data_IF_524794222791
#
_entry.id   IF_524794222791
#
_cell.length_a   1.000
_cell.length_b   1.000
_cell.length_c   1.000
_cell.angle_alpha   90.00
_cell.angle_beta   90.00
_cell.angle_gamma   90.00
#
_symmetry.space_group_name_H-M   'P 1'
#
loop_
_entity.id
_entity.type
_entity.pdbx_description
1 polymer ?
#
# COMPACT_ATOMS: atom_id res chain seq x y z
N UNK A 1 -7.08 23.62 4.99
CA UNK A 1 -8.16 23.26 4.32
C UNK A 1 -8.51 24.27 3.36
N UNK A 2 -7.91 24.04 2.00
CA UNK A 2 -8.40 25.28 0.92
C UNK A 2 -10.00 24.85 -0.11
N UNK A 3 -10.48 25.33 -0.47
CA UNK A 3 -11.69 24.72 -0.69
C UNK A 3 -11.84 23.39 -2.01
N UNK A 4 -10.73 23.19 -2.25
CA UNK A 4 -10.34 22.22 -3.14
C UNK A 4 -10.41 20.63 -2.26
N UNK A 5 -9.51 21.30 -1.17
CA UNK A 5 -9.22 20.09 -0.26
C UNK A 5 -9.96 19.48 0.42
N UNK A 6 -11.57 20.28 0.67
CA UNK A 6 -12.88 19.84 1.43
C UNK A 6 -13.33 19.44 0.64
N UNK A 7 -13.48 19.54 -1.15
CA UNK A 7 -14.24 18.86 -1.88
C UNK A 7 -13.95 16.98 -2.42
N UNK A 8 -12.36 17.21 -2.20
CA UNK A 8 -11.43 16.64 -2.65
C UNK A 8 -11.94 14.95 -1.13
N UNK A 9 -11.89 15.33 -0.16
CA UNK A 9 -12.40 14.47 1.06
C UNK A 9 -13.55 14.40 1.10
N UNK A 10 -14.57 15.39 0.97
CA UNK A 10 -16.15 14.83 0.60
C UNK A 10 -16.40 13.37 -0.58
N UNK A 11 -15.26 13.22 -1.25
CA UNK A 11 -15.28 12.07 -2.34
C UNK A 11 -14.80 11.29 -2.43
N UNK A 12 -14.03 11.09 -0.93
CA UNK A 12 -13.51 9.78 -0.54
C UNK A 12 -14.58 8.71 0.19
N UNK A 13 -14.13 7.70 0.61
CA UNK A 13 -15.23 6.47 0.94
C UNK A 13 -14.87 7.00 2.41
N UNK A 14 -14.16 7.66 3.40
CA UNK A 14 -14.31 7.85 4.49
C UNK A 14 -15.18 9.25 4.78
N UNK A 15 -15.23 10.48 4.11
CA UNK A 15 -16.16 11.18 3.82
C UNK A 15 -17.28 11.00 3.45
N UNK A 16 -17.57 9.96 3.07
CA UNK A 16 -19.15 9.47 2.17
C UNK A 16 -19.97 8.75 3.68
N UNK A 17 -19.65 8.12 4.10
CA UNK A 17 -19.63 7.01 5.45
C UNK A 17 -20.17 6.13 4.71
N UNK A 18 -20.95 5.54 6.10
CA UNK A 18 -21.39 3.27 5.69
C UNK A 18 -22.53 3.84 4.65
N UNK A 19 -22.33 3.41 3.69
CA UNK A 19 -23.27 3.32 3.23
C UNK A 19 -24.86 1.93 3.71
N UNK A 20 -25.62 2.95 3.71
CA UNK A 20 -26.73 1.87 4.76
C UNK A 20 -27.77 1.54 3.46
N UNK A 21 -28.35 0.35 3.87
CA UNK A 21 -29.12 -0.60 2.98
C UNK A 21 -30.16 -1.13 3.69
N UNK A 22 -31.49 -1.45 3.04
CA UNK A 22 -32.30 -1.75 3.74
C UNK A 22 -32.22 -3.59 3.22
N UNK A 23 -33.57 -4.34 4.59
CA UNK A 23 -32.93 -5.50 4.40
C UNK A 23 -33.63 -6.39 3.18
N UNK A 24 -34.22 -5.79 2.75
CA UNK A 24 -34.77 -6.49 0.73
C UNK A 24 -32.85 -6.56 -0.16
N UNK A 25 -32.23 -5.10 -0.15
CA UNK A 25 -31.21 -5.18 -0.73
C UNK A 25 -30.24 -5.78 0.06
N UNK A 26 -29.84 -6.23 1.33
CA UNK A 26 -29.32 -7.17 2.18
C UNK A 26 -29.15 -8.44 1.76
N UNK A 27 -30.58 -9.00 1.79
CA UNK A 27 -31.01 -10.31 0.91
C UNK A 27 -30.84 -10.56 -0.40
N UNK A 28 -30.51 -9.41 -1.33
CA UNK A 28 -30.40 -9.75 -2.91
C UNK A 28 -28.92 -9.97 -2.92
N UNK A 29 -27.84 -9.00 -1.67
CA UNK A 29 -26.52 -9.14 -1.79
C UNK A 29 -26.45 -10.23 -1.64
N UNK A 30 -26.73 -10.96 -0.59
CA UNK A 30 -26.85 -12.21 -0.15
C UNK A 30 -26.54 -13.45 -1.18
N UNK A 31 -27.55 -13.61 -1.87
CA UNK A 31 -27.72 -14.26 -2.74
C UNK A 31 -27.25 -14.19 -3.90
N UNK A 32 -26.90 -13.04 -4.17
CA UNK A 32 -25.47 -12.65 -5.45
C UNK A 32 -24.68 -13.27 -5.24
N UNK A 33 -23.95 -12.94 -3.93
CA UNK A 33 -22.58 -13.47 -3.39
C UNK A 33 -22.38 -15.20 -3.58
N UNK A 34 -23.65 -15.53 -3.29
CA UNK A 34 -23.54 -17.04 -3.48
C UNK A 34 -23.81 -17.83 -4.70
N UNK A 35 -24.28 -17.14 -5.43
CA UNK A 35 -24.35 -17.11 -7.14
C UNK A 35 -23.08 -17.22 -7.64
N UNK A 36 -22.16 -15.97 -7.18
CA UNK A 36 -20.63 -15.93 -7.62
C UNK A 36 -20.08 -16.80 -7.23
N UNK A 37 -20.15 -16.73 -5.95
CA UNK A 37 -19.20 -18.89 -5.30
C UNK A 37 -19.55 -20.03 -5.91
N UNK A 38 -20.53 -20.02 -6.20
CA UNK A 38 -21.01 -21.42 -7.46
C UNK A 38 -20.35 -20.84 -8.66
N UNK A 39 -20.43 -19.74 -9.23
CA UNK A 39 -19.78 -19.77 -10.61
C UNK A 39 -18.14 -20.07 -10.68
N UNK A 40 -18.24 -19.20 -9.91
CA UNK A 40 -16.48 -19.12 -9.77
C UNK A 40 -15.73 -20.49 -9.25
N UNK A 41 -16.52 -20.95 -8.66
CA UNK A 41 -15.84 -22.35 -7.31
C UNK A 41 -14.90 -21.48 -6.40
N UNK A 42 -15.59 -20.57 -5.99
CA UNK A 42 -14.31 -19.69 -4.84
C UNK A 42 -15.21 -20.29 -3.55
N UNK A 43 -13.65 -20.45 -2.83
CA UNK A 43 -14.41 -21.05 -1.31
C UNK A 43 -14.12 -19.83 -0.23
N UNK A 44 -14.48 -19.44 -0.10
CA UNK A 44 -14.19 -18.32 1.31
C UNK A 44 -14.12 -19.21 2.80
N UNK A 45 -14.55 -20.33 2.94
CA UNK A 45 -13.94 -21.15 4.03
C UNK A 45 -12.63 -21.25 3.90
N UNK A 46 -11.84 -20.85 5.42
CA UNK A 46 -10.47 -21.70 5.12
C UNK A 46 -10.37 -23.54 6.02
N UNK A 47 -9.36 -24.56 5.56
CA UNK A 47 -9.49 -25.89 6.06
C UNK A 47 -8.93 -25.29 7.08
N UNK A 48 -9.22 -26.62 8.20
CA UNK A 48 -8.68 -26.45 9.91
C UNK A 48 -7.53 -26.84 9.85
N UNK A 49 -6.75 -27.58 9.30
CA UNK A 49 -5.26 -27.44 9.02
C UNK A 49 -4.63 -26.14 8.67
N UNK A 50 -5.26 -25.26 8.32
CA UNK A 50 -4.47 -24.03 7.91
C UNK A 50 -5.10 -23.12 9.14
N UNK A 51 -5.98 -23.02 9.82
CA UNK A 51 -6.40 -22.16 10.96
C UNK A 51 -5.67 -23.10 12.13
N UNK A 52 -5.76 -24.22 12.17
CA UNK A 52 -4.57 -24.60 13.16
C UNK A 52 -2.77 -24.12 13.14
N UNK A 53 -2.32 -24.47 12.13
CA UNK A 53 -1.37 -23.47 11.31
C UNK A 53 -1.38 -22.20 11.92
N UNK A 54 -2.41 -21.21 11.61
CA UNK A 54 -2.27 -19.91 11.88
C UNK A 54 -1.94 -19.65 13.13
N UNK A 55 -2.85 -20.42 13.75
CA UNK A 55 -3.31 -20.02 15.32
C UNK A 55 -2.00 -20.07 16.22
N UNK A 56 -1.23 -21.85 15.69
CA UNK A 56 0.08 -21.73 16.11
C UNK A 56 1.17 -20.33 15.87
N UNK A 57 1.05 -20.23 14.64
CA UNK A 57 1.83 -18.72 14.31
C UNK A 57 2.02 -17.90 14.96
N UNK A 58 0.64 -17.53 16.14
CA UNK A 58 0.64 -16.59 16.83
C UNK A 58 0.31 -16.56 17.79
N UNK A 59 0.78 -17.84 18.34
CA UNK A 59 1.73 -17.57 19.71
C UNK A 59 3.06 -17.23 19.73
N UNK A 60 2.96 -16.41 21.01
CA UNK A 60 4.59 -16.17 21.66
C UNK A 60 5.23 -15.20 20.78
N UNK A 61 4.40 -13.94 19.98
CA UNK A 61 4.75 -13.32 18.81
C UNK A 61 6.34 -12.78 19.28
N UNK A 62 5.78 -11.97 20.62
CA UNK A 62 7.18 -11.33 21.11
C UNK A 62 8.84 -12.00 21.36
N UNK A 63 8.62 -13.22 21.47
CA UNK A 63 10.09 -13.86 21.96
C UNK A 63 10.37 -14.44 20.44
N UNK A 64 9.64 -14.91 19.19
CA UNK A 64 9.74 -15.00 17.72
C UNK A 64 10.61 -13.87 17.32
N UNK A 65 9.81 -12.86 17.86
CA UNK A 65 10.80 -11.67 17.47
C UNK A 65 12.01 -11.31 17.49
N UNK A 66 11.83 -11.30 18.96
CA UNK A 66 13.74 -11.16 19.92
C UNK A 66 14.26 -11.94 19.36
N UNK A 67 14.26 -13.56 19.18
CA UNK A 67 14.91 -13.95 18.78
C UNK A 67 15.65 -13.76 17.45
N UNK A 68 14.97 -13.44 16.32
CA UNK A 68 15.24 -12.68 15.07
C UNK A 68 15.65 -11.44 15.06
N UNK A 69 15.77 -10.51 16.36
CA UNK A 69 16.20 -9.09 15.95
C UNK A 69 17.86 -9.02 15.65
N UNK A 70 19.04 -9.79 15.84
CA UNK A 70 20.12 -10.29 15.75
C UNK A 70 20.67 -10.42 14.52
N UNK A 71 19.60 -10.93 13.76
CA UNK A 71 20.22 -11.07 12.58
C UNK A 71 19.53 -10.25 11.02
N UNK A 72 18.33 -9.31 11.79
CA UNK A 72 17.78 -7.99 11.17
C UNK A 72 18.17 -7.02 11.59
N UNK A 73 18.11 -5.65 10.64
CA UNK A 73 18.33 -4.84 10.77
C UNK A 73 17.43 -3.87 11.94
N UNK A 74 17.88 -3.30 13.19
CA UNK A 74 16.55 -3.04 14.36
C UNK A 74 16.84 -1.82 13.61
N UNK A 75 15.64 -0.83 12.98
CA UNK A 75 14.75 0.41 13.01
C UNK A 75 13.82 0.57 13.68
N UNK A 76 13.64 0.21 14.94
CA UNK A 76 12.49 0.36 16.51
C UNK A 76 12.12 1.76 16.47
N UNK A 77 13.55 2.28 16.83
CA UNK A 77 14.18 3.52 17.36
C UNK A 77 13.95 5.00 15.90
N UNK A 78 13.50 4.46 14.45
CA UNK A 78 12.57 5.13 13.24
C UNK A 78 11.45 5.25 13.75
N UNK A 79 11.11 7.05 13.17
CA UNK A 79 10.14 7.05 13.30
C UNK A 79 9.13 6.90 12.07
N UNK A 80 8.14 5.60 12.50
CA UNK A 80 7.56 5.08 11.43
C UNK A 80 5.55 4.90 11.12
N UNK A 81 5.32 5.04 10.64
CA UNK A 81 3.97 5.00 10.68
C UNK A 81 3.16 4.70 9.37
N UNK A 82 1.87 4.04 9.49
CA UNK A 82 1.04 2.94 8.44
C UNK A 82 -0.21 4.31 8.15
N UNK A 83 -0.45 4.66 7.12
CA UNK A 83 -1.52 5.35 6.41
C UNK A 83 -3.19 4.32 5.53
N UNK A 84 -3.83 4.17 6.22
CA UNK A 84 -4.90 2.68 5.56
C UNK A 84 -6.14 3.41 5.75
N UNK A 85 -7.15 2.81 5.13
CA UNK A 85 -8.37 3.05 4.81
C UNK A 85 -9.43 2.66 6.79
N UNK A 86 -9.89 3.57 6.92
CA UNK A 86 -10.30 3.61 8.63
C UNK A 86 -10.46 1.82 8.65
N UNK A 87 -11.38 1.27 7.96
CA UNK A 87 -12.40 -0.25 7.87
C UNK A 87 -11.35 -1.39 7.84
N UNK A 88 -10.02 -0.55 7.51
CA UNK A 88 -8.42 -1.87 7.67
C UNK A 88 -7.93 -2.19 8.60
N UNK A 89 -7.91 -3.96 8.71
CA UNK A 89 -7.83 -4.27 10.02
C UNK A 89 -5.96 -4.87 9.50
N UNK A 90 -5.54 -4.93 8.55
CA UNK A 90 -4.12 -5.69 7.92
C UNK A 90 -3.56 -4.60 7.64
N UNK A 91 -2.14 -3.99 8.19
CA UNK A 91 -1.64 -2.79 7.89
C UNK A 91 -0.58 -3.32 7.08
N UNK A 92 0.14 -3.48 5.93
CA UNK A 92 0.86 -4.46 4.94
C UNK A 92 2.18 -3.74 4.74
N UNK A 93 1.88 -2.10 4.95
CA UNK A 93 3.23 -1.12 4.54
C UNK A 93 3.37 -0.06 5.53
N UNK A 94 4.44 0.25 5.91
CA UNK A 94 4.65 1.54 6.86
C UNK A 94 5.48 2.06 6.04
N UNK A 95 5.69 3.72 6.56
CA UNK A 95 7.14 4.48 5.82
C UNK A 95 7.41 5.37 7.31
N UNK A 96 8.89 5.10 6.88
CA UNK A 96 9.60 6.34 7.72
C UNK A 96 10.73 7.06 6.03
N UNK A 97 10.83 8.62 7.14
CA UNK A 97 11.82 9.55 6.03
C UNK A 97 12.70 10.43 6.38
N UNK A 98 13.57 10.52 6.02
CA UNK A 98 15.05 11.26 6.43
C UNK A 98 14.89 12.56 5.29
N UNK A 99 15.10 13.67 5.62
CA UNK A 99 16.12 14.71 4.84
C UNK A 99 17.58 14.83 5.10
N UNK A 100 18.34 14.45 4.20
CA UNK A 100 19.39 14.88 4.96
C UNK A 100 20.05 15.88 4.07
N UNK A 101 21.45 16.47 4.32
CA UNK A 101 22.20 17.78 3.64
C UNK A 101 21.61 17.61 2.40
N UNK A 102 22.30 16.41 0.99
CA UNK A 102 21.93 16.14 -0.31
C UNK A 102 21.12 14.95 -0.49
N UNK A 103 20.35 14.73 0.34
CA UNK A 103 19.23 13.45 -0.81
C UNK A 103 18.36 13.44 0.59
N UNK A 104 17.15 12.93 0.08
CA UNK A 104 15.99 12.18 0.42
C UNK A 104 16.28 10.50 0.88
N UNK A 105 16.29 10.28 2.27
CA UNK A 105 16.00 8.68 2.14
C UNK A 105 14.55 8.54 2.66
N UNK A 106 14.11 7.64 1.25
CA UNK A 106 12.67 6.87 2.17
C UNK A 106 12.85 5.75 2.11
N UNK A 107 12.21 5.32 3.59
CA UNK A 107 11.87 3.88 4.24
C UNK A 107 10.46 3.19 3.74
N UNK A 108 10.71 2.21 3.17
CA UNK A 108 9.30 1.26 2.73
C UNK A 108 9.30 0.00 3.42
N UNK A 109 8.67 -0.39 4.65
CA UNK A 109 8.69 -1.71 5.51
C UNK A 109 7.35 -1.61 4.64
N UNK A 110 7.75 -3.22 4.58
CA UNK A 110 6.82 -4.52 4.06
C UNK A 110 6.38 -5.68 5.58
N UNK A 111 5.46 -5.96 5.49
CA UNK A 111 5.44 -7.21 6.70
C UNK A 111 5.82 -8.43 6.06
N UNK A 112 6.25 -8.82 7.14
CA UNK A 112 7.16 -9.91 6.26
C UNK A 112 6.40 -11.43 6.12
N UNK A 113 5.40 -11.26 5.77
CA UNK A 113 4.83 -12.57 5.78
C UNK A 113 5.21 -13.76 5.19
N UNK A 114 6.43 -13.70 4.45
CA UNK A 114 7.51 -14.68 3.84
C UNK A 114 7.81 -15.54 5.81
N UNK A 115 8.41 -15.10 6.60
CA UNK A 115 8.54 -15.18 7.64
C UNK A 115 7.55 -16.21 8.46
N UNK A 116 6.02 -16.08 8.14
CA UNK A 116 5.10 -16.94 8.63
C UNK A 116 4.22 -17.88 8.00
N UNK A 117 4.70 -17.52 6.17
CA UNK A 117 3.92 -18.81 5.49
C UNK A 117 5.01 -18.68 4.47
N UNK A 118 5.71 -20.49 4.78
CA UNK A 118 6.60 -20.88 4.30
C UNK A 118 6.48 -22.18 3.36
N UNK A 119 7.29 -22.09 2.13
CA UNK A 119 6.94 -23.43 1.64
C UNK A 119 6.80 -24.65 2.38
N UNK A 120 6.08 -25.70 1.26
CA UNK A 120 5.52 -26.69 1.87
C UNK A 120 4.71 -26.89 3.55
N UNK A 121 4.23 -25.66 3.67
CA UNK A 121 2.74 -25.85 4.46
C UNK A 121 1.24 -25.93 4.21
N UNK A 122 0.75 -26.14 5.07
CA UNK A 122 -1.06 -26.08 4.57
C UNK A 122 -1.59 -24.38 4.32
N UNK A 123 -0.93 -23.61 5.01
CA UNK A 123 -1.12 -22.51 4.94
C UNK A 123 -0.56 -21.60 3.17
N UNK A 124 0.76 -22.05 3.25
CA UNK A 124 1.19 -21.68 1.87
C UNK A 124 0.37 -22.65 0.86
N UNK A 125 -0.26 -23.71 0.52
CA UNK A 125 -0.56 -24.35 -0.58
C UNK A 125 -2.09 -23.38 -0.67
N UNK A 126 -2.45 -23.41 0.69
CA UNK A 126 -4.20 -22.52 0.50
C UNK A 126 -3.45 -20.74 0.04
N UNK A 127 -2.35 -20.12 0.60
CA UNK A 127 -1.93 -18.77 -0.24
C UNK A 127 -1.99 -18.88 -1.49
N UNK A 128 -1.68 -20.07 -1.90
CA UNK A 128 -1.03 -20.48 -3.25
C UNK A 128 -2.14 -20.44 -3.99
N UNK A 129 -3.70 -21.60 -3.96
CA UNK A 129 -4.73 -21.60 -4.24
C UNK A 129 -5.76 -20.24 -4.31
N UNK A 130 -5.38 -19.42 -3.34
CA UNK A 130 -6.34 -18.13 -3.66
C UNK A 130 -6.07 -16.97 -4.54
N UNK A 131 -4.26 -17.06 -4.12
CA UNK A 131 -3.73 -15.91 -4.88
C UNK A 131 -3.92 -14.56 -4.41
N UNK A 132 -4.86 -13.90 -3.97
CA UNK A 132 -5.06 -12.55 -3.94
C UNK A 132 -6.57 -12.42 -3.06
N UNK A 133 -6.60 -11.95 -2.16
CA UNK A 133 -7.90 -11.39 -1.22
C UNK A 133 -8.91 -10.97 -2.73
N UNK A 134 -10.28 -11.36 -2.22
CA UNK A 134 -10.98 -11.11 -3.41
C UNK A 134 -12.17 -10.03 -2.11
N UNK A 135 -12.29 -8.51 -2.45
CA UNK A 135 -12.98 -7.36 -2.15
C UNK A 135 -14.05 -7.63 -2.62
N UNK A 136 -15.72 -8.37 -2.07
CA UNK A 136 -17.03 -7.73 -2.36
C UNK A 136 -17.56 -6.79 -1.75
N UNK A 137 -18.52 -6.02 -2.18
CA UNK A 137 -19.45 -5.16 -1.18
C UNK A 137 -20.11 -5.67 -0.13
N UNK A 138 -19.54 -5.33 1.38
CA UNK A 138 -19.65 -5.57 2.49
C UNK A 138 -18.89 -7.10 2.94
N UNK A 139 -18.25 -7.97 2.29
CA UNK A 139 -17.82 -9.42 2.27
C UNK A 139 -16.20 -9.35 1.34
N UNK A 140 -15.55 -10.16 2.08
CA UNK A 140 -14.04 -10.09 2.31
C UNK A 140 -13.63 -11.77 1.96
N UNK A 141 -13.36 -11.73 0.94
CA UNK A 141 -12.73 -13.21 0.79
C UNK A 141 -10.87 -13.20 1.62
N UNK A 142 -10.66 -13.42 2.45
CA UNK A 142 -9.03 -13.43 2.92
C UNK A 142 -8.50 -14.46 1.98
N UNK A 143 -7.28 -14.19 1.57
CA UNK A 143 -6.00 -14.92 0.86
C UNK A 143 -5.44 -15.80 2.55
N UNK A 144 -5.21 -14.84 3.36
CA UNK A 144 -4.49 -15.13 4.35
C UNK A 144 -5.26 -15.54 5.62
N UNK A 145 -5.78 -16.26 6.63
CA UNK A 145 -6.03 -16.70 8.05
C UNK A 145 -6.35 -14.76 8.43
N UNK A 146 -7.51 -14.53 8.91
CA UNK A 146 -7.50 -13.08 9.74
C UNK A 146 -6.95 -13.31 10.60
N UNK A 147 -6.81 -14.28 11.92
CA UNK A 147 -6.25 -14.00 12.93
C UNK A 147 -4.36 -13.71 12.82
N UNK A 148 -3.94 -14.76 11.36
CA UNK A 148 -2.43 -14.17 10.78
C UNK A 148 -2.29 -12.76 10.38
N UNK A 149 -2.98 -12.25 9.47
CA UNK A 149 -3.34 -11.13 8.95
C UNK A 149 -3.30 -10.35 9.71
N UNK A 150 -4.49 -9.90 10.36
CA UNK A 150 -4.09 -8.21 11.46
C UNK A 150 -3.45 -8.73 12.44
N UNK A 151 -2.75 -10.09 12.57
CA UNK A 151 -1.63 -9.50 14.17
C UNK A 151 0.01 -9.81 13.50
N UNK A 152 0.31 -11.13 13.31
CA UNK A 152 1.39 -10.95 13.10
C UNK A 152 2.31 -10.36 11.66
N UNK A 153 1.29 -10.31 10.47
CA UNK A 153 1.50 -9.88 9.34
C UNK A 153 0.75 -8.59 9.19
N UNK A 154 0.88 -7.57 10.59
CA UNK A 154 -0.05 -6.41 10.16
C UNK A 154 1.11 -5.78 10.69
N UNK A 155 1.38 -4.20 10.68
CA UNK A 155 2.50 -3.44 11.30
C UNK A 155 1.63 -2.36 12.50
N UNK A 156 1.06 -3.06 13.05
CA UNK A 156 0.13 -2.57 14.23
C UNK A 156 0.86 -1.20 14.71
N UNK A 157 0.84 -0.59 15.47
CA UNK A 157 0.70 0.42 16.14
C UNK A 157 1.58 -0.20 17.51
N UNK A 158 2.98 0.42 18.13
CA UNK A 158 3.32 0.84 19.28
C UNK A 158 3.93 -0.82 19.52
N UNK A 159 3.66 -1.64 18.50
CA UNK A 159 4.82 -3.33 18.81
C UNK A 159 5.73 -3.71 17.82
N UNK A 160 6.06 -3.94 18.09
CA UNK A 160 7.60 -4.66 17.30
C UNK A 160 7.24 -5.90 16.58
N UNK A 161 7.47 -5.28 14.88
CA UNK A 161 7.16 -6.54 13.84
C UNK A 161 8.58 -6.88 12.90
N UNK A 162 7.97 -7.63 11.85
CA UNK A 162 9.19 -8.10 11.65
C UNK A 162 8.78 -7.55 10.28
N UNK A 163 9.82 -6.96 9.37
CA UNK A 163 9.62 -6.41 8.25
C UNK A 163 10.74 -6.87 6.92
N UNK A 164 9.95 -6.76 5.80
CA UNK A 164 11.20 -6.38 4.41
C UNK A 164 11.25 -4.76 4.60
N UNK A 165 12.50 -3.94 4.76
CA UNK A 165 12.74 -2.84 4.16
C UNK A 165 12.64 -2.85 3.02
N UNK A 166 12.71 -1.25 2.54
CA UNK A 166 13.09 -0.91 0.96
C UNK A 166 13.46 0.31 1.73
N UNK A 167 15.06 0.26 1.43
CA UNK A 167 15.70 1.78 2.00
C UNK A 167 16.07 2.00 0.49
N UNK A 168 15.58 3.46 -0.03
CA UNK A 168 16.27 4.24 -0.80
C UNK A 168 16.91 6.16 -0.35
N UNK A 169 17.88 5.50 -1.65
CA UNK A 169 18.79 6.92 -1.42
C UNK A 169 18.54 7.65 -2.48
N UNK A 170 17.89 9.08 -2.43
CA UNK A 170 17.12 9.76 -3.66
C UNK A 170 17.61 11.00 -3.92
N UNK A 171 17.95 11.48 -4.86
CA UNK A 171 18.37 12.69 -5.10
C UNK A 171 17.97 13.49 -4.89
N UNK A 172 17.96 15.22 -4.80
CA UNK A 172 16.65 15.59 -4.48
C UNK A 172 16.38 16.39 -5.43
N UNK A 173 17.58 16.68 -6.86
CA UNK A 173 17.16 17.50 -7.85
C UNK A 173 15.93 16.57 -9.31
N UNK A 174 16.84 15.33 -8.99
CA UNK A 174 15.80 14.44 -10.05
C UNK A 174 15.21 13.25 -9.79
N UNK A 175 15.13 12.89 -8.20
CA UNK A 175 14.51 11.90 -7.75
C UNK A 175 15.14 10.58 -7.93
N UNK A 176 16.52 10.64 -8.70
CA UNK A 176 16.94 9.67 -9.27
C UNK A 176 16.98 8.32 -7.67
N UNK A 177 17.54 6.78 -8.28
CA UNK A 177 18.15 6.52 -6.58
C UNK A 177 19.57 6.32 -7.04
N UNK A 178 20.00 6.69 -5.66
CA UNK A 178 21.63 6.75 -5.70
C UNK A 178 22.16 5.63 -5.30
N UNK A 179 21.56 5.39 -4.14
CA UNK A 179 21.07 4.02 -3.59
C UNK A 179 20.06 3.09 -3.35
N UNK A 180 19.69 1.88 -3.44
CA UNK A 180 18.87 0.83 -3.00
C UNK A 180 19.39 -0.38 -2.11
N UNK A 181 18.72 -0.43 -0.92
CA UNK A 181 19.24 -1.53 -0.22
C UNK A 181 17.35 -2.25 0.50
N UNK A 182 17.66 -3.32 0.83
CA UNK A 182 16.92 -4.64 0.66
C UNK A 182 17.08 -5.42 1.34
N UNK A 183 16.42 -5.81 2.81
CA UNK A 183 16.86 -6.04 3.66
C UNK A 183 15.72 -6.68 4.85
N UNK A 184 15.86 -7.76 5.12
CA UNK A 184 15.10 -7.72 6.44
C UNK A 184 15.30 -7.01 7.38
N UNK A 185 14.14 -6.37 8.69
CA UNK A 185 13.92 -5.44 9.94
C UNK A 185 13.36 -6.16 10.39
N UNK A 186 13.70 -5.61 12.15
CA UNK A 186 12.75 -5.31 12.51
C UNK A 186 12.11 -3.94 13.13
N UNK A 187 10.69 -3.65 12.67
CA UNK A 187 10.26 -1.84 12.84
C UNK A 187 9.37 -1.75 14.05
N UNK A 188 8.81 -1.02 14.79
CA UNK A 188 8.06 -1.00 15.49
C UNK A 188 6.88 0.41 15.05
N UNK A 189 5.91 0.37 14.41
CA UNK A 189 5.26 1.40 13.81
C UNK A 189 5.11 2.27 15.27
N UNK A 190 4.89 3.61 14.91
CA UNK A 190 4.66 4.71 16.65
C UNK A 190 3.07 4.69 16.32
N UNK A 191 2.22 5.02 15.03
CA UNK A 191 1.03 5.96 14.89
C UNK A 191 0.97 4.80 13.28
N UNK A 192 -1.01 4.66 13.61
CA UNK A 192 -1.71 4.10 12.77
C UNK A 192 -2.41 5.18 12.07
N UNK A 193 -2.27 6.00 11.41
CA UNK A 193 -3.26 7.42 10.72
C UNK A 193 -4.04 6.51 9.58
N UNK A 194 -5.56 6.52 9.53
CA UNK A 194 -6.13 6.98 8.58
C UNK A 194 -5.91 8.20 7.50
N UNK A 195 -6.54 7.87 6.12
CA UNK A 195 -6.38 9.26 5.35
C UNK A 195 -6.74 10.45 5.90
N UNK A 196 -7.71 10.08 6.44
CA UNK A 196 -8.34 11.67 7.06
C UNK A 196 -7.31 11.80 8.09
N UNK A 197 -6.49 11.04 9.25
CA UNK A 197 -6.23 11.55 10.16
C UNK A 197 -4.67 12.40 9.37
N UNK A 198 -4.14 11.78 7.98
CA UNK A 198 -3.20 12.30 7.84
C UNK A 198 -3.08 13.50 6.90
N UNK A 199 -4.83 13.96 6.65
CA UNK A 199 -4.97 15.32 6.03
C UNK A 199 -4.87 16.20 7.43
N UNK A 200 -5.71 15.85 8.52
CA UNK A 200 -5.60 16.60 9.78
C UNK A 200 -3.78 16.89 10.22
N UNK A 201 -2.99 15.93 10.40
CA UNK A 201 -1.51 16.20 10.39
C UNK A 201 -0.91 17.12 9.39
N UNK A 202 -1.47 17.28 8.55
CA UNK A 202 -0.65 17.91 7.07
C UNK A 202 -1.45 19.15 7.72
N UNK A 203 -2.68 19.71 7.93
CA UNK A 203 -3.59 20.53 7.96
C UNK A 203 -3.30 21.38 9.47
N UNK A 204 -2.77 20.74 10.54
CA UNK A 204 -2.61 21.08 11.73
C UNK A 204 -1.76 20.24 12.73
N UNK A 205 -0.33 20.22 12.46
CA UNK A 205 0.72 19.33 13.34
C UNK A 205 0.62 19.29 14.75
N UNK A 206 -0.42 19.92 15.20
CA UNK A 206 -0.60 19.77 16.58
C UNK A 206 -1.55 18.53 17.24
N UNK A 207 -2.41 18.06 15.60
CA UNK A 207 -3.17 16.74 15.43
C UNK A 207 -2.26 15.67 15.85
N UNK A 208 -0.73 15.86 15.43
CA UNK A 208 -0.25 14.23 15.27
C UNK A 208 -0.18 14.44 17.14
N UNK A 209 -0.10 15.02 18.08
CA UNK A 209 0.10 14.71 19.56
C UNK A 209 -1.22 13.19 20.12
N UNK A 210 -2.35 13.80 19.80
CA UNK A 210 -3.68 13.05 19.72
C UNK A 210 -3.28 11.20 18.97
N UNK A 211 -2.15 11.39 18.39
CA UNK A 211 -2.14 9.60 17.36
C UNK A 211 -1.06 9.26 17.94
N UNK A 212 0.04 9.39 18.77
CA UNK A 212 1.39 8.69 19.56
C UNK A 212 1.25 8.73 20.76
N UNK A 213 1.48 7.55 21.14
CA UNK A 213 1.46 7.09 22.33
C UNK A 213 3.17 8.11 23.35
N UNK A 214 4.09 8.38 22.32
CA UNK A 214 5.24 8.91 22.43
C UNK A 214 5.43 9.89 22.05
N UNK A 215 4.93 11.55 23.00
CA UNK A 215 5.13 12.66 22.18
C UNK A 215 6.41 13.48 21.94
N UNK A 216 7.30 12.62 22.08
CA UNK A 216 9.04 13.22 21.27
C UNK A 216 8.93 12.53 19.89
N UNK A 217 7.94 11.58 19.42
CA UNK A 217 7.96 11.54 17.59
C UNK A 217 8.05 12.73 16.65
N UNK A 218 8.39 12.60 15.71
CA UNK A 218 8.75 13.49 14.81
C UNK A 218 7.28 13.74 13.77
N UNK A 219 6.40 12.89 14.24
CA UNK A 219 5.17 12.51 13.21
C UNK A 219 4.85 13.41 12.29
N UNK A 220 4.71 14.62 12.65
CA UNK A 220 4.01 15.87 12.34
C UNK A 220 5.15 16.13 11.03
N UNK A 221 6.48 16.33 11.33
CA UNK A 221 7.23 17.03 10.54
C UNK A 221 7.94 15.79 8.95
N UNK A 222 7.77 14.50 9.78
CA UNK A 222 8.12 12.99 8.75
C UNK A 222 7.01 13.21 8.02
N UNK A 223 5.33 13.62 7.76
CA UNK A 223 4.62 13.45 7.53
C UNK A 223 4.68 14.94 6.24
N UNK A 224 4.32 15.92 6.62
CA UNK A 224 5.15 16.65 5.64
C UNK A 224 6.32 17.08 5.08
N UNK A 225 7.05 16.45 5.58
CA UNK A 225 8.24 15.89 4.36
C UNK A 225 8.13 14.75 3.36
N UNK A 226 7.11 13.96 4.06
CA UNK A 226 6.60 12.49 3.30
C UNK A 226 5.78 13.34 1.58
N UNK A 227 5.18 14.34 1.97
CA UNK A 227 3.91 15.39 1.20
C UNK A 227 5.09 16.25 0.23
N UNK A 228 6.23 16.33 0.52
CA UNK A 228 7.20 17.41 -0.25
C UNK A 228 7.62 16.26 -1.32
N UNK A 229 8.01 15.08 -1.00
CA UNK A 229 8.18 14.44 -1.60
C UNK A 229 7.49 13.49 -2.37
N UNK A 230 6.73 13.42 -2.36
CA UNK A 230 5.83 12.81 -2.88
C UNK A 230 4.68 13.97 -3.84
N UNK A 231 4.67 15.05 -3.61
CA UNK A 231 4.19 16.00 -4.52
C UNK A 231 5.40 15.96 -5.76
N UNK A 232 6.53 16.28 -5.68
CA UNK A 232 7.60 16.22 -6.46
C UNK A 232 7.89 14.65 -7.47
N UNK A 233 7.67 13.70 -6.94
CA UNK A 233 7.68 12.44 -7.47
C UNK A 233 6.18 12.60 -8.04
N UNK A 234 4.68 12.85 -7.84
CA UNK A 234 3.75 12.92 -8.54
C UNK A 234 3.62 13.61 -10.15
N UNK A 235 4.37 14.89 -9.97
CA UNK A 235 4.35 16.19 -11.15
C UNK A 235 5.64 15.58 -12.05
N UNK A 236 6.23 14.47 -11.56
CA UNK A 236 7.57 14.00 -12.64
C UNK A 236 6.68 12.78 -13.35
N UNK A 237 5.66 12.22 -12.74
CA UNK A 237 4.90 11.02 -13.07
C UNK A 237 4.25 11.56 -14.15
N UNK A 238 3.45 12.65 -13.89
CA UNK A 238 2.61 12.91 -14.93
C UNK A 238 3.29 13.95 -16.08
N UNK A 239 4.26 14.77 -15.82
CA UNK A 239 5.02 14.56 -17.01
C UNK A 239 5.45 13.52 -18.15
N UNK A 240 5.75 12.70 -17.21
CA UNK A 240 5.81 11.17 -18.01
C UNK A 240 4.23 10.55 -18.19
N UNK A 241 3.40 11.71 -18.31
CA UNK A 241 2.52 11.07 -19.24
C UNK A 241 1.53 9.84 -18.37
N UNK A 242 1.74 10.38 -17.14
CA UNK A 242 0.48 9.65 -16.32
C UNK A 242 -1.05 10.13 -16.44
N UNK A 243 -1.88 10.01 -16.17
CA UNK A 243 -3.21 10.28 -16.46
C UNK A 243 -3.94 9.80 -15.36
N UNK A 244 -4.45 11.10 -14.61
CA UNK A 244 -5.22 11.15 -13.40
C UNK A 244 -6.61 11.04 -13.75
N UNK A 245 -7.24 9.80 -13.77
CA UNK A 245 -8.97 9.87 -14.25
C UNK A 245 -9.50 10.47 -13.05
N UNK A 246 -9.17 10.03 -11.97
CA UNK A 246 -10.08 10.88 -10.57
C UNK A 246 -9.90 12.10 -9.97
N UNK A 247 -9.80 13.45 -10.38
CA UNK A 247 -9.32 14.13 -10.15
C UNK A 247 -9.46 14.84 -8.17
N UNK A 248 -10.02 13.80 -7.39
CA UNK A 248 -10.58 13.79 -6.06
C UNK A 248 -9.29 12.97 -5.06
N UNK A 249 -7.87 13.38 -5.64
CA UNK A 249 -7.24 12.26 -4.63
C UNK A 249 -6.37 13.49 -3.95
N UNK A 250 -6.88 12.76 -2.35
CA UNK A 250 -6.38 13.76 -1.44
C UNK A 250 -4.43 13.73 -1.30
N UNK A 251 -3.91 14.99 -0.65
CA UNK A 251 -1.96 14.72 -0.06
C UNK A 251 -2.09 13.10 0.32
N UNK A 252 -2.62 12.79 1.33
CA UNK A 252 -2.50 11.29 2.13
C UNK A 252 -2.62 9.98 1.08
N UNK A 253 -3.56 10.29 0.28
CA UNK A 253 -3.16 9.15 -0.97
C UNK A 253 -2.43 9.03 -1.77
N UNK A 254 -1.91 10.24 -1.93
CA UNK A 254 -0.80 10.34 -3.09
C UNK A 254 0.43 9.87 -2.34
N UNK A 255 0.82 10.33 -0.95
CA UNK A 255 2.14 10.01 -0.42
C UNK A 255 2.06 8.32 0.22
N UNK A 256 1.44 7.69 -0.22
CA UNK A 256 1.19 6.53 -0.35
C UNK A 256 1.73 6.03 -1.39
N UNK A 257 0.51 6.23 -2.32
CA UNK A 257 0.80 5.88 -4.06
C UNK A 257 2.11 5.70 -4.68
N UNK A 258 2.30 7.20 -4.52
CA UNK A 258 4.24 7.60 -4.92
C UNK A 258 5.24 7.18 -3.72
N UNK A 259 4.82 6.58 -2.27
CA UNK A 259 5.95 5.68 -1.87
C UNK A 259 6.16 4.25 -2.41
N UNK A 260 5.17 3.70 -2.74
CA UNK A 260 4.89 2.34 -3.01
C UNK A 260 4.89 2.23 -4.56
N UNK A 261 5.28 2.98 -5.63
CA UNK A 261 5.52 2.77 -6.79
C UNK A 261 6.56 3.43 -6.61
N UNK A 262 7.77 4.40 -5.92
CA UNK A 262 9.04 4.36 -5.75
C UNK A 262 9.50 2.51 -5.48
N UNK A 263 8.75 1.68 -4.18
CA UNK A 263 9.47 0.84 -3.64
C UNK A 263 9.50 -0.25 -4.71
N UNK A 264 8.24 -0.31 -5.47
CA UNK A 264 8.13 -1.33 -6.19
C UNK A 264 8.92 -1.45 -7.37
N UNK A 265 9.55 0.22 -7.85
CA UNK A 265 10.67 0.25 -9.32
C UNK A 265 11.54 -0.13 -8.82
N UNK A 266 12.17 0.35 -7.64
CA UNK A 266 13.64 0.19 -6.69
C UNK A 266 13.77 -1.66 -6.42
N UNK A 267 12.59 -2.51 -6.18
CA UNK A 267 12.97 -3.84 -6.16
C UNK A 267 12.77 -4.11 -7.74
N UNK A 268 12.06 -3.56 -8.01
CA UNK A 268 12.03 -4.19 -9.94
C UNK A 268 13.58 -4.13 -10.49
N UNK A 269 14.21 -3.01 -10.20
CA UNK A 269 15.59 -2.45 -10.40
C UNK A 269 16.49 -3.17 -9.96
N UNK A 270 16.53 -3.63 -8.48
CA UNK A 270 17.60 -4.61 -7.64
C UNK A 270 17.39 -5.97 -8.38
N UNK A 271 16.18 -6.65 -8.58
CA UNK A 271 16.21 -8.47 -9.13
C UNK A 271 16.15 -8.30 -9.90
N UNK A 272 16.12 -7.05 -11.30
CA UNK A 272 16.42 -7.28 -12.73
C UNK A 272 17.49 -7.13 -13.03
N UNK A 273 18.78 -6.13 -12.20
CA UNK A 273 19.51 -5.67 -13.12
C UNK A 273 20.91 -6.56 -11.88
N UNK A 274 20.57 -5.96 -10.62
CA UNK A 274 21.86 -6.25 -9.86
C UNK A 274 21.90 -7.83 -9.23
N UNK A 275 20.99 -8.64 -8.92
CA UNK A 275 20.69 -9.85 -8.77
C UNK A 275 20.34 -10.92 -9.78
N UNK A 276 19.82 -9.87 -10.69
CA UNK A 276 19.77 -11.10 -12.23
C UNK A 276 18.43 -12.71 -11.68
N UNK A 277 17.61 -12.12 -11.03
CA UNK A 277 17.32 -13.64 -10.95
C UNK A 277 15.89 -13.52 -11.81
N UNK A 278 14.98 -14.86 -11.80
CA UNK A 278 14.01 -14.99 -11.98
C UNK A 278 12.72 -14.31 -11.77
N UNK A 279 12.11 -13.66 -11.29
CA UNK A 279 10.93 -12.49 -10.84
C UNK A 279 9.63 -12.41 -11.51
N UNK A 280 8.86 -12.81 -10.45
CA UNK A 280 7.34 -11.65 -11.28
C UNK A 280 6.94 -10.79 -11.55
N UNK A 281 6.96 -9.61 -12.80
CA UNK A 281 6.98 -8.46 -12.86
C UNK A 281 5.65 -8.13 -13.37
N UNK A 282 5.05 -7.18 -12.81
CA UNK A 282 3.88 -6.29 -13.22
C UNK A 282 3.58 -5.71 -14.42
N UNK A 283 3.44 -6.61 -15.52
CA UNK A 283 3.41 -6.18 -17.08
C UNK A 283 2.54 -5.58 -17.26
N UNK A 284 2.50 -4.27 -18.33
CA UNK A 284 2.00 -3.23 -18.59
C UNK A 284 1.83 -3.41 -20.11
N UNK A 285 0.92 -3.71 -20.65
CA UNK A 285 1.53 -4.06 -22.82
C UNK A 285 1.31 -2.57 -23.31
N UNK A 286 2.18 -2.09 -24.23
CA UNK A 286 1.53 -1.27 -25.06
C UNK A 286 0.52 -1.31 -25.62
N UNK A 287 -0.66 -0.80 -25.81
CA UNK A 287 -1.80 -0.64 -27.02
C UNK A 287 -1.48 -1.16 -28.22
N UNK A 288 -2.02 -2.34 -28.97
CA UNK A 288 -1.70 -2.32 -29.81
C UNK A 288 -2.55 -1.15 -31.00
N UNK A 289 -1.82 -1.18 -32.55
CA UNK A 289 -2.05 -0.43 -33.36
C UNK A 289 -3.73 0.14 -33.39
N UNK A 290 -4.45 -1.16 -33.44
CA UNK A 290 -5.96 -1.36 -33.49
C UNK A 290 -6.58 -0.45 -32.88
N UNK A 291 -6.07 -0.86 -31.37
CA UNK A 291 -6.62 0.16 -29.85
C UNK A 291 -6.19 1.30 -30.00
N UNK A 292 -5.05 1.70 -30.58
CA UNK A 292 -4.75 3.46 -30.77
C UNK A 292 -5.69 3.86 -31.73
N UNK A 293 -5.85 3.46 -33.05
CA UNK A 293 -6.48 4.22 -34.08
C UNK A 293 -8.29 4.20 -32.94
N UNK A 294 -8.57 3.16 -32.54
CA UNK A 294 -10.02 3.25 -32.47
C UNK A 294 -10.11 4.29 -31.09
N UNK A 295 -9.28 4.38 -30.07
CA UNK A 295 -9.18 5.73 -29.34
C UNK A 295 -8.69 7.08 -29.89
N UNK A 296 -7.83 7.04 -31.00
CA UNK A 296 -7.64 8.40 -31.72
C UNK A 296 -9.06 8.64 -32.25
N UNK A 297 -10.06 7.80 -33.29
CA UNK A 297 -11.47 8.39 -33.64
C UNK A 297 -12.12 8.88 -32.50
N UNK A 298 -12.47 7.70 -31.04
CA UNK A 298 -13.71 8.31 -30.59
C UNK A 298 -12.71 9.54 -29.87
N UNK A 299 -11.15 10.10 -29.70
CA UNK A 299 -10.78 11.16 -29.14
C UNK A 299 -11.04 12.27 -30.63
N UNK A 300 -11.40 11.99 -31.67
CA UNK A 300 -11.89 13.22 -33.07
C UNK A 300 -13.34 13.67 -32.73
N UNK A 301 -13.67 12.53 -32.32
CA UNK A 301 -15.15 12.72 -32.61
C UNK A 301 -15.62 13.50 -31.26
N UNK A 302 -14.90 13.12 -29.68
CA UNK A 302 -15.19 14.32 -28.67
C UNK A 302 -14.71 15.59 -29.64
N UNK A 303 -15.88 16.42 -30.02
CA UNK A 303 -15.52 17.75 -30.44
C UNK A 303 -14.17 18.70 -29.43
N UNK A 304 -13.37 18.58 -30.41
CA UNK A 304 -12.24 19.66 -29.97
C UNK A 304 -10.94 19.99 -30.35
N UNK A 305 -10.47 18.25 -30.43
CA UNK A 305 -8.97 18.13 -30.03
C UNK A 305 -8.65 17.31 -31.68
N UNK A 306 -8.17 17.84 -32.48
CA UNK A 306 -6.96 17.22 -33.64
C UNK A 306 -5.72 16.63 -32.98
N UNK A 307 -5.90 15.94 -33.01
CA UNK A 307 -4.36 15.46 -33.42
C UNK A 307 -3.52 15.18 -34.63
N UNK A 308 -2.89 15.89 -34.90
CA UNK A 308 -1.43 16.13 -36.07
C UNK A 308 -0.98 14.23 -35.81
N UNK A 309 -1.57 14.07 -37.33
CA UNK A 309 -0.76 12.82 -37.72
C UNK A 309 0.80 12.93 -37.62
N UNK A 310 0.95 13.69 -38.08
CA UNK A 310 2.54 14.64 -38.21
C UNK A 310 4.08 14.39 -37.48
N UNK A 311 4.08 13.62 -36.04
CA UNK A 311 4.44 13.45 -34.90
C UNK A 311 5.37 12.40 -34.29
N UNK A 312 4.98 11.34 -35.39
CA UNK A 312 5.37 9.81 -34.67
C UNK A 312 6.27 9.60 -36.13
N UNK A 313 7.59 9.81 -35.54
CA UNK A 313 9.26 9.12 -35.82
C UNK A 313 9.93 8.79 -35.04
#
# INVERSE_FOLDING_TARGET
MSDQDAQAQAGTVEGQGPVEIDEELARHLGNKREELFEKFEIRDEFPQEVLDEAAARTEDVGSEIQGEVDERRDLRDMTTWTTDPIDAQDFDDAISIERREDEYVLWVHIADVTHYVTPDTAMWEEARERANTVYLPAYTIHMLPPILAETVCSLVPNEDRLAHTVEMHLDPEDLSYEEIDIYKSVVRSDARLTYSDCEEVLDDPDAAEDLLEDQEVDLAEKNELAWDLAERMHEQRKADGSLVLNPRRDRAHTIIEECMLKANKAVTHELMWDRGVEAMYRVHPQPSPDEWQDALQEIQDLNGVSVPAETWD
#
